data_IF_578967906990
#
_entry.id   IF_578967906990
#
_cell.length_a   1.000
_cell.length_b   1.000
_cell.length_c   1.000
_cell.angle_alpha   90.00
_cell.angle_beta   90.00
_cell.angle_gamma   90.00
#
_symmetry.space_group_name_H-M   'P 1'
#
loop_
_entity.id
_entity.type
_entity.pdbx_description
1 polymer ?
#
# COMPACT_ATOMS: atom_id res chain seq x y z
N UNK A 1 11.21 11.27 2.11
CA UNK A 1 10.16 10.58 1.28
C UNK A 1 9.03 10.43 1.48
N UNK A 2 7.63 10.38 1.30
CA UNK A 2 6.09 10.54 2.01
C UNK A 2 5.37 9.41 2.08
N UNK A 3 5.94 8.79 3.74
CA UNK A 3 5.12 7.57 4.19
C UNK A 3 3.83 7.70 4.97
N UNK A 4 2.97 6.64 4.29
CA UNK A 4 1.65 6.35 4.94
C UNK A 4 2.12 5.56 6.18
N UNK A 5 1.35 6.08 7.49
CA UNK A 5 1.48 5.00 8.61
C UNK A 5 0.15 4.47 8.33
N UNK A 6 -0.19 3.68 8.81
CA UNK A 6 -1.42 3.37 9.04
C UNK A 6 -1.86 2.04 10.30
N UNK A 7 -3.17 2.07 10.54
CA UNK A 7 -3.65 0.94 11.56
C UNK A 7 -4.31 0.18 10.82
N UNK A 8 -4.65 -1.12 11.22
CA UNK A 8 -5.20 -2.33 10.51
C UNK A 8 -5.78 -2.88 11.87
N UNK A 9 -6.95 -3.53 12.00
CA UNK A 9 -7.93 -4.25 12.42
C UNK A 9 -8.21 -5.92 12.33
N UNK A 10 -8.26 -6.00 10.69
CA UNK A 10 -8.21 -7.06 10.36
C UNK A 10 -6.94 -7.44 9.25
N UNK A 11 -7.03 -9.02 9.07
CA UNK A 11 -6.31 -9.49 7.66
C UNK A 11 -6.65 -9.13 6.28
N UNK A 12 -6.00 -9.42 5.25
CA UNK A 12 -6.78 -9.51 4.29
C UNK A 12 -6.80 -8.43 3.07
N UNK A 13 -6.16 -7.58 3.69
CA UNK A 13 -5.76 -6.44 2.71
C UNK A 13 -4.41 -5.39 3.40
N UNK A 14 -3.67 -5.77 2.65
CA UNK A 14 -3.23 -6.09 0.97
C UNK A 14 -3.52 -8.04 1.23
N UNK A 15 -4.19 -8.39 -0.18
CA UNK A 15 -4.08 -9.47 -0.49
C UNK A 15 -3.01 -10.55 -0.81
N UNK A 16 -3.13 -11.89 -0.96
CA UNK A 16 -2.06 -12.64 -1.78
C UNK A 16 -1.03 -11.75 -2.81
N UNK A 17 -1.74 -11.06 -3.46
CA UNK A 17 -0.99 -11.06 -4.75
C UNK A 17 -0.73 -9.15 -4.42
N UNK A 18 -0.62 -8.79 -2.95
CA UNK A 18 0.17 -7.48 -2.40
C UNK A 18 -0.68 -6.06 -2.75
N UNK A 19 -2.21 -6.84 -3.17
CA UNK A 19 -3.33 -5.59 -3.24
C UNK A 19 -3.58 -5.11 -2.30
N UNK A 20 -3.71 -3.56 -1.85
CA UNK A 20 -3.92 -2.76 -1.21
C UNK A 20 -5.32 -2.26 -1.54
N UNK A 21 -6.24 -2.40 -0.54
CA UNK A 21 -7.77 -1.63 -1.36
C UNK A 21 -8.84 -2.95 -1.66
N UNK A 22 -8.38 -4.36 -2.05
CA UNK A 22 -9.04 -5.10 -2.27
C UNK A 22 -10.43 -5.62 -1.55
N UNK A 23 -10.40 -4.84 -0.53
CA UNK A 23 -11.75 -4.82 0.60
C UNK A 23 -12.10 -3.60 0.65
N UNK A 24 -11.90 -2.37 -0.17
CA UNK A 24 -12.16 -1.01 0.03
C UNK A 24 -11.95 -0.67 1.36
N UNK A 25 -10.98 -1.04 1.83
CA UNK A 25 -9.99 -0.53 3.26
C UNK A 25 -9.46 0.67 3.06
N UNK A 26 -9.69 1.58 3.99
CA UNK A 26 -9.00 2.79 4.24
C UNK A 26 -9.62 3.76 3.23
N UNK A 27 -10.61 3.65 1.80
CA UNK A 27 -10.96 4.41 1.21
C UNK A 27 -9.85 5.52 0.26
N UNK A 28 -10.73 6.50 0.18
CA UNK A 28 -9.64 7.75 -0.47
C UNK A 28 -8.30 7.69 0.05
N UNK A 29 -8.31 7.57 1.24
CA UNK A 29 -7.06 7.44 2.06
C UNK A 29 -5.59 7.19 0.96
N UNK A 30 -6.38 5.98 0.19
CA UNK A 30 -5.18 5.59 -0.46
C UNK A 30 -5.01 6.02 -1.91
N UNK A 31 -5.95 6.77 -1.96
CA UNK A 31 -5.93 8.08 -3.42
C UNK A 31 -4.61 9.29 -2.97
N UNK A 32 -4.56 9.47 -1.55
CA UNK A 32 -3.26 10.88 -1.63
C UNK A 32 -2.10 10.45 -1.62
N UNK A 33 -1.20 11.39 -2.09
CA UNK A 33 0.22 11.09 -2.78
C UNK A 33 1.03 10.71 -1.42
N UNK A 34 2.02 9.29 -1.72
CA UNK A 34 2.49 9.07 -0.58
C UNK A 34 3.88 8.10 -1.81
N UNK A 35 5.00 7.91 -1.46
CA UNK A 35 6.02 6.94 -1.95
C UNK A 35 6.12 5.67 -1.73
N UNK A 36 5.53 5.47 -0.04
CA UNK A 36 5.37 4.03 0.84
C UNK A 36 4.60 4.16 1.46
N UNK A 37 3.93 3.03 2.16
CA UNK A 37 2.83 2.98 2.78
C UNK A 37 3.14 1.36 3.89
N UNK A 38 2.74 1.75 4.83
CA UNK A 38 3.08 0.91 6.37
C UNK A 38 2.01 0.46 7.10
N UNK A 39 1.85 -0.74 6.90
CA UNK A 39 0.26 -1.37 7.43
C UNK A 39 1.24 -1.37 9.13
N UNK A 40 0.02 -0.92 10.12
CA UNK A 40 0.23 -1.50 11.75
C UNK A 40 -0.57 -2.00 12.29
N UNK A 41 -1.11 -3.07 13.38
CA UNK A 41 -1.67 -3.42 13.90
C UNK A 41 -2.70 -2.55 14.75
N UNK A 42 -3.46 -2.02 14.99
CA UNK A 42 -4.39 -1.60 16.18
C UNK A 42 -3.70 -2.54 17.22
N UNK A 43 -4.39 -1.73 18.44
CA UNK A 43 -4.29 -2.45 19.81
C UNK A 43 -5.59 -2.58 20.82
N UNK A 44 -6.83 -2.52 19.64
CA UNK A 44 -8.39 -3.26 20.08
C UNK A 44 -8.25 -4.03 19.76
N UNK A 45 -9.53 -4.95 20.48
CA UNK A 45 -10.15 -6.23 20.56
C UNK A 45 -9.74 -6.54 19.10
N UNK A 46 -10.17 -6.24 18.01
CA UNK A 46 -10.55 -6.57 16.75
C UNK A 46 -9.13 -7.18 16.28
N UNK A 47 -7.95 -6.40 16.02
CA UNK A 47 -6.14 -6.53 15.90
C UNK A 47 -6.31 -7.74 16.93
N UNK A 48 -5.97 -8.18 18.20
CA UNK A 48 -5.88 -8.98 18.97
C UNK A 48 -6.22 -10.14 18.54
N UNK A 49 -7.47 -10.43 18.28
CA UNK A 49 -8.63 -11.52 17.37
C UNK A 49 -7.61 -12.02 16.23
N UNK A 50 -7.29 -11.21 15.80
CA UNK A 50 -6.93 -11.25 14.08
C UNK A 50 -5.16 -11.43 14.33
N UNK A 51 -4.64 -11.73 15.19
CA UNK A 51 -3.09 -12.02 15.76
C UNK A 51 -2.13 -10.64 15.43
N UNK A 52 -2.77 -9.20 14.95
CA UNK A 52 -1.95 -8.53 14.49
C UNK A 52 -1.23 -7.25 14.89
N UNK A 53 -2.31 -7.44 16.41
CA UNK A 53 -2.17 -6.27 17.07
C UNK A 53 -0.23 -5.74 17.33
N UNK A 54 -0.24 -4.44 17.73
CA UNK A 54 1.40 -3.97 17.87
C UNK A 54 2.58 -3.99 16.56
N UNK A 55 2.02 -4.76 15.88
CA UNK A 55 3.14 -4.61 14.87
C UNK A 55 2.96 -4.61 13.06
N UNK A 56 3.95 -4.21 12.74
CA UNK A 56 4.23 -4.19 11.45
C UNK A 56 3.93 -5.47 10.59
N UNK A 57 2.65 -5.04 10.18
CA UNK A 57 2.34 -6.40 9.41
C UNK A 57 2.57 -6.12 7.81
N UNK A 58 2.42 -5.07 6.94
CA UNK A 58 3.40 -5.26 5.87
C UNK A 58 3.85 -3.58 5.55
N UNK A 59 4.55 -3.46 4.41
CA UNK A 59 5.52 -2.72 3.97
C UNK A 59 5.01 -2.50 2.34
N UNK A 60 4.66 -1.82 1.74
CA UNK A 60 4.85 -1.31 0.10
C UNK A 60 5.60 0.45 -0.02
N UNK A 61 6.31 0.30 -1.52
CA UNK A 61 6.69 1.48 -1.59
C UNK A 61 6.85 1.16 -3.13
N UNK A 62 6.81 3.01 -3.96
CA UNK A 62 6.77 2.69 -4.93
C UNK A 62 4.90 2.20 -5.83
N UNK A 63 3.76 3.19 -5.00
CA UNK A 63 2.72 2.64 -4.93
C UNK A 63 2.24 2.92 -6.83
N UNK A 64 1.49 2.16 -7.32
CA UNK A 64 0.98 2.22 -8.70
C UNK A 64 -0.77 1.76 -8.14
N UNK A 65 -1.43 2.76 -8.57
CA UNK A 65 -2.70 3.10 -8.65
C UNK A 65 -3.74 2.87 -9.47
N UNK A 66 -4.81 2.06 -9.78
CA UNK A 66 -6.15 1.64 -10.42
C UNK A 66 -7.41 2.36 -9.63
N UNK A 67 -8.06 2.82 -10.36
CA UNK A 67 -9.59 3.29 -9.94
C UNK A 67 -10.59 2.37 -10.21
N UNK A 68 -10.80 1.93 -9.67
CA UNK A 68 -12.17 0.83 -9.42
C UNK A 68 -13.51 1.52 -9.40
N UNK A 69 -14.42 1.35 -10.38
CA UNK A 69 -15.63 2.09 -10.01
C UNK A 69 -16.50 1.48 -9.12
N UNK A 70 -16.19 0.11 -8.26
CA UNK A 70 -17.49 0.13 -6.82
C UNK A 70 -16.47 0.92 -5.71
N UNK A 71 -15.22 1.31 -6.08
CA UNK A 71 -14.76 1.48 -4.73
C UNK A 71 -14.42 2.87 -4.13
N UNK A 72 -14.09 3.27 -2.97
CA UNK A 72 -14.45 4.75 -2.59
C UNK A 72 -12.88 5.12 -3.06
N UNK A 73 -11.87 4.50 -3.32
CA UNK A 73 -10.41 4.72 -3.75
C UNK A 73 -9.56 3.77 -4.36
N UNK A 74 -8.67 4.14 -5.10
CA UNK A 74 -7.91 2.60 -6.05
C UNK A 74 -7.49 1.76 -5.06
N UNK A 75 -7.51 0.34 -5.94
CA UNK A 75 -6.39 -0.43 -5.87
C UNK A 75 -4.64 0.11 -5.88
N UNK A 76 -4.23 -0.52 -5.01
CA UNK A 76 -2.80 0.09 -4.89
C UNK A 76 -2.15 -1.40 -4.87
N UNK A 77 -0.95 -1.36 -5.28
CA UNK A 77 0.34 -2.54 -5.90
C UNK A 77 1.78 -1.75 -6.12
N UNK A 78 2.38 -2.43 -5.49
CA UNK A 78 3.48 -1.62 -5.50
C UNK A 78 4.77 -2.40 -6.02
N UNK A 79 5.95 -1.44 -6.39
CA UNK A 79 7.04 -1.91 -6.66
C UNK A 79 8.23 -2.72 -5.79
N UNK A 80 8.31 -2.44 -4.72
CA UNK A 80 8.58 -3.57 -3.55
C UNK A 80 7.45 -3.47 -2.40
N UNK A 81 7.43 -4.90 -2.14
CA UNK A 81 6.16 -5.08 -1.18
C UNK A 81 7.11 -6.29 -0.26
N UNK A 82 6.74 -6.01 1.14
CA UNK A 82 6.87 -6.83 2.21
C UNK A 82 6.03 -7.25 3.00
N UNK A 83 5.51 -8.48 3.15
CA UNK A 83 4.33 -8.92 4.04
C UNK A 83 4.51 -9.66 5.22
N UNK A 84 4.47 -9.36 6.39
CA UNK A 84 4.75 -10.00 7.39
C UNK A 84 3.23 -10.46 7.65
N UNK A 85 2.75 -10.52 7.41
CA UNK A 85 1.33 -10.82 7.93
C UNK A 85 1.07 -11.04 9.71
N UNK A 86 1.21 -11.81 10.27
CA UNK A 86 1.05 -12.17 12.02
C UNK A 86 2.11 -12.18 12.15
N UNK A 87 3.64 -11.86 11.70
CA UNK A 87 4.57 -12.30 12.03
C UNK A 87 5.36 -10.97 12.16
N UNK A 88 5.24 -10.21 12.75
CA UNK A 88 5.48 -8.95 12.21
C UNK A 88 6.15 -8.52 13.27
N UNK A 89 7.41 -7.57 13.03
CA UNK A 89 8.31 -6.97 14.03
C UNK A 89 7.42 -5.93 14.72
N UNK A 90 7.17 -5.87 16.59
CA UNK A 90 6.88 -4.84 17.45
C UNK A 90 6.57 -3.76 16.70
N UNK A 91 6.00 -3.18 16.43
CA UNK A 91 5.84 -1.38 15.98
C UNK A 91 6.50 -0.53 17.53
N UNK A 92 6.54 -0.90 18.78
CA UNK A 92 7.11 0.16 19.56
C UNK A 92 8.47 -0.20 19.60
N UNK A 93 8.61 -1.24 19.35
CA UNK A 93 10.33 -1.78 19.39
C UNK A 93 10.85 -0.37 18.12
N UNK A 94 10.49 -1.15 16.94
CA UNK A 94 11.30 -0.27 15.86
C UNK A 94 10.45 1.08 15.53
N UNK A 95 9.91 1.93 16.18
CA UNK A 95 9.07 2.95 16.17
C UNK A 95 8.27 3.62 17.17
N UNK A 96 8.93 3.88 18.51
CA UNK A 96 8.12 4.63 19.60
C UNK A 96 7.15 5.49 19.37
N UNK A 97 8.01 6.51 18.73
CA UNK A 97 7.58 7.95 19.10
C UNK A 97 6.59 7.83 17.62
N UNK A 98 6.10 6.79 16.36
CA UNK A 98 4.94 7.09 15.78
C UNK A 98 4.18 6.20 16.75
N UNK A 99 4.24 4.83 17.30
CA UNK A 99 3.48 4.26 17.62
C UNK A 99 2.87 4.42 18.91
N UNK A 100 3.68 5.51 19.89
CA UNK A 100 3.06 6.57 21.25
C UNK A 100 1.97 7.11 20.54
N UNK A 101 2.19 7.73 18.97
CA UNK A 101 1.22 9.49 18.80
C UNK A 101 0.18 8.50 18.35
N UNK A 102 0.18 6.79 17.49
CA UNK A 102 -0.86 6.49 16.77
C UNK A 102 -1.35 5.33 17.45
N UNK A 103 -1.19 5.28 19.24
CA UNK A 103 -1.74 4.42 19.74
C UNK A 103 -2.56 5.42 20.86
N UNK A 104 -1.52 6.39 21.30
CA UNK A 104 -1.87 7.29 22.54
C UNK A 104 -3.29 8.52 21.98
N UNK A 105 -2.52 8.58 20.75
CA UNK A 105 -3.96 9.61 20.32
C UNK A 105 -4.82 9.25 19.90
N UNK A 106 -5.13 7.83 19.43
CA UNK A 106 -5.92 7.00 18.85
C UNK A 106 -5.86 7.02 17.51
N UNK A 107 -5.12 7.94 16.74
CA UNK A 107 -4.73 8.14 15.27
C UNK A 107 -4.70 7.06 14.37
N UNK A 108 -5.86 7.09 13.10
CA UNK A 108 -5.85 6.06 12.55
C UNK A 108 -4.75 6.09 11.06
N UNK A 109 -4.16 7.23 11.09
CA UNK A 109 -3.51 7.49 10.01
C UNK A 109 -2.92 8.57 9.86
N UNK A 110 -1.18 8.47 9.29
CA UNK A 110 -0.39 9.77 9.31
C UNK A 110 -0.05 9.76 8.22
N UNK A 111 0.06 11.03 7.34
CA UNK A 111 1.01 10.69 6.40
C UNK A 111 1.68 12.19 6.10
N UNK A 112 1.02 13.51 6.51
CA UNK A 112 1.62 14.46 7.22
C UNK A 112 1.79 15.19 8.60
N UNK A 113 2.54 16.01 8.66
CA UNK A 113 3.02 16.66 9.96
C UNK A 113 3.52 15.28 11.08
N UNK A 114 4.40 14.35 10.44
CA UNK A 114 5.39 13.65 11.38
C UNK A 114 6.45 14.81 11.67
N UNK A 115 7.06 15.07 12.97
CA UNK A 115 8.45 15.39 13.13
C UNK A 115 9.35 15.10 12.69
N UNK A 116 10.49 15.30 12.39
CA UNK A 116 11.68 15.24 11.92
C UNK A 116 12.33 13.03 12.30
N UNK A 117 11.96 13.18 13.60
CA UNK A 117 12.16 12.14 14.42
C UNK A 117 10.78 10.57 14.31
N UNK A 118 10.10 11.08 13.87
CA UNK A 118 8.87 10.25 13.59
C UNK A 118 8.99 10.06 11.95
N UNK A 119 9.50 11.01 11.54
CA UNK A 119 10.06 10.85 9.93
C UNK A 119 11.07 9.42 9.22
N UNK A 120 11.81 9.98 11.02
CA UNK A 120 13.37 8.80 10.59
C UNK A 120 13.00 7.43 11.14
N UNK A 121 11.84 7.64 11.97
CA UNK A 121 11.33 5.97 12.29
C UNK A 121 10.50 5.25 10.93
N UNK A 122 9.64 6.38 10.67
CA UNK A 122 8.73 6.09 9.15
C UNK A 122 9.74 5.54 8.20
N UNK A 123 10.84 5.89 8.05
CA UNK A 123 12.04 5.52 6.48
C UNK A 123 12.69 4.73 7.41
N UNK A 124 13.04 4.14 8.33
CA UNK A 124 13.72 2.77 8.94
C UNK A 124 12.69 1.83 9.05
N UNK A 125 11.77 2.17 8.81
CA UNK A 125 10.90 0.59 8.71
C UNK A 125 10.70 0.26 7.10
N UNK A 126 10.56 1.37 6.57
CA UNK A 126 10.45 1.14 5.12
C UNK A 126 11.35 0.92 4.16
N UNK A 127 12.92 1.02 4.67
CA UNK A 127 13.98 0.65 4.52
C UNK A 127 14.14 -0.86 4.60
N UNK A 128 13.37 -1.56 5.85
CA UNK A 128 13.16 -3.20 5.39
C UNK A 128 13.09 -3.46 3.76
N UNK A 129 12.04 -3.19 3.30
CA UNK A 129 11.43 -3.48 2.05
C UNK A 129 11.97 -3.26 0.68
N UNK A 130 12.94 -2.58 0.98
CA UNK A 130 13.71 -1.78 -0.48
C UNK A 130 14.39 -3.09 -1.43
N UNK A 131 14.31 -4.08 -0.73
CA UNK A 131 15.09 -4.76 -1.29
C UNK A 131 14.15 -5.94 -2.44
N UNK A 132 12.79 -5.94 -1.64
CA UNK A 132 11.64 -6.95 -1.81
C UNK A 132 11.02 -7.07 -3.33
N UNK A 133 10.73 -7.80 -3.88
CA UNK A 133 10.20 -8.29 -4.85
C UNK A 133 9.14 -7.36 -5.23
N UNK A 134 8.17 -6.98 -6.59
CA UNK A 134 7.18 -6.29 -6.42
C UNK A 134 6.17 -7.14 -6.01
N UNK A 135 4.82 -6.46 -5.73
CA UNK A 135 3.83 -7.06 -5.53
C UNK A 135 3.42 -7.70 -6.84
N UNK A 136 2.99 -9.10 -6.15
CA UNK A 136 2.78 -10.46 -7.24
C UNK A 136 1.87 -10.08 -8.34
N UNK A 137 0.85 -8.99 -7.67
CA UNK A 137 0.17 -8.39 -8.98
C UNK A 137 0.26 -7.41 -10.68
N UNK A 138 1.66 -7.11 -9.63
CA UNK A 138 2.17 -5.77 -10.52
C UNK A 138 2.94 -6.78 -11.85
N UNK A 139 3.69 -7.92 -11.32
CA UNK A 139 4.12 -8.83 -12.53
C UNK A 139 3.34 -9.08 -13.38
N UNK A 140 2.29 -9.82 -12.71
CA UNK A 140 1.43 -10.47 -13.96
C UNK A 140 0.93 -9.66 -14.67
N UNK A 141 0.37 -8.55 -14.41
CA UNK A 141 -0.09 -7.27 -15.23
C UNK A 141 1.27 -7.09 -16.54
N UNK A 142 2.24 -7.56 -16.02
CA UNK A 142 3.75 -7.15 -17.24
C UNK A 142 3.51 -8.40 -17.86
N UNK A 143 3.93 -9.31 -17.57
CA UNK A 143 3.72 -10.74 -18.34
C UNK A 143 2.44 -10.96 -19.52
N UNK A 144 1.47 -10.32 -19.49
CA UNK A 144 0.29 -10.26 -20.87
C UNK A 144 1.06 -9.66 -22.01
N UNK A 145 1.75 -10.53 -22.93
CA UNK A 145 2.40 -10.69 -24.54
C UNK A 145 1.04 -9.24 -25.15
N UNK A 146 1.59 -7.95 -25.47
CA UNK A 146 0.66 -7.55 -26.21
C UNK A 146 0.06 -8.01 -27.67
N UNK A 147 -1.32 -8.07 -27.32
CA UNK A 147 -2.12 -8.40 -28.62
C UNK A 147 -1.72 -7.77 -29.98
N UNK A 148 -1.23 -8.57 -30.48
CA UNK A 148 -0.94 -8.61 -31.97
C UNK A 148 -2.09 -8.28 -32.71
N UNK A 149 -2.74 -6.72 -32.78
CA UNK A 149 -4.18 -6.08 -33.67
C UNK A 149 -3.42 -5.80 -34.41
N UNK A 150 -2.86 -6.06 -35.41
CA UNK A 150 -2.65 -6.11 -36.96
C UNK A 150 -2.91 -4.82 -37.13
N UNK A 151 -1.62 -4.19 -37.76
CA UNK A 151 -2.22 -2.71 -38.73
C UNK A 151 -2.75 -3.40 -39.79
N UNK A 152 -3.80 -2.16 -39.90
CA UNK A 152 -4.93 -2.27 -41.26
C UNK A 152 -5.20 -0.80 -41.76
N UNK A 153 -4.01 -0.20 -41.94
CA UNK A 153 -4.36 1.15 -42.91
C UNK A 153 -5.44 0.56 -44.01
N UNK A 154 -7.13 1.22 -44.02
CA UNK A 154 -7.17 1.19 -44.91
C UNK A 154 -7.10 2.32 -45.99
N UNK A 155 -5.99 2.66 -46.82
CA UNK A 155 -6.67 3.93 -47.62
C UNK A 155 -7.54 3.79 -48.40
N UNK A 156 -8.24 5.33 -48.56
CA UNK A 156 -9.10 5.35 -50.31
C UNK A 156 -9.28 6.51 -49.74
N UNK A 157 -8.77 7.30 -50.88
CA UNK A 157 -9.35 8.50 -51.76
C UNK A 157 -10.27 9.44 -52.26
N UNK A 158 -9.28 10.74 -52.15
CA UNK A 158 -9.58 11.86 -52.45
C UNK A 158 -11.48 11.59 -53.69
N UNK A 159 -11.83 12.96 -53.73
CA UNK A 159 -12.30 13.91 -54.10
C UNK A 159 -13.14 14.97 -54.06
N UNK A 160 -12.27 16.06 -54.50
CA UNK A 160 -12.69 17.49 -54.93
C UNK A 160 -14.38 17.40 -55.38
N UNK A 161 -15.27 18.18 -54.73
CA UNK A 161 -16.47 19.17 -55.65
C UNK A 161 -16.54 20.29 -54.93
#
# INVERSE_FOLDING_TARGET
MRVLVYKRTHNGDPDASGCFGVHDCMGIVRDREYDAVVGVGGIGSEAVSNGIDGQVNWIGIGPHKREVEDKRGSEVLFEHFLNFGTDGPDFRELAPLLAARMYGDNVRSILDGMSDAEQEEAEGIVALAEGEPPSPGLVADSDEPPLAGSCRTRGRTRRCT
#
